data_IF_875441284440
#
_entry.id   IF_875441284440
#
_cell.length_a   1.000
_cell.length_b   1.000
_cell.length_c   1.000
_cell.angle_alpha   90.00
_cell.angle_beta   90.00
_cell.angle_gamma   90.00
#
_symmetry.space_group_name_H-M   'P 1'
#
loop_
_entity.id
_entity.type
_entity.pdbx_description
1 polymer ?
#
# COMPACT_ATOMS: atom_id res chain seq x y z
N UNK A 1 9.38 9.68 -22.53
CA UNK A 1 8.04 8.64 -21.92
C UNK A 1 7.49 9.37 -20.64
N UNK A 2 7.71 9.96 -19.08
CA UNK A 2 7.72 10.39 -17.84
C UNK A 2 6.70 11.71 -18.61
N UNK A 3 7.74 12.51 -19.38
CA UNK A 3 6.68 13.81 -19.74
C UNK A 3 5.22 13.61 -20.59
N UNK A 4 5.68 12.58 -21.17
CA UNK A 4 4.00 12.46 -22.05
C UNK A 4 2.91 11.72 -21.44
N UNK A 5 3.34 11.38 -20.28
CA UNK A 5 2.14 10.76 -19.38
C UNK A 5 1.86 12.30 -18.81
N UNK A 6 2.86 13.00 -17.90
CA UNK A 6 2.55 14.34 -17.17
C UNK A 6 1.68 15.08 -18.30
N UNK A 7 2.10 15.10 -19.59
CA UNK A 7 1.27 15.82 -20.13
C UNK A 7 -0.03 15.72 -20.61
N UNK A 8 -0.35 14.03 -20.64
CA UNK A 8 -1.81 13.33 -20.43
C UNK A 8 -2.45 13.52 -19.42
N UNK A 9 -1.98 13.57 -18.45
CA UNK A 9 -2.46 13.97 -16.79
C UNK A 9 -3.01 15.47 -17.11
N UNK A 10 -1.99 16.18 -17.88
CA UNK A 10 -2.32 17.89 -17.79
C UNK A 10 -3.46 18.26 -18.19
N UNK A 11 -3.65 17.39 -19.80
CA UNK A 11 -4.53 17.67 -20.15
C UNK A 11 -6.03 17.48 -19.93
N UNK A 12 -6.02 15.80 -19.69
CA UNK A 12 -7.33 15.53 -19.29
C UNK A 12 -7.96 16.07 -17.65
N UNK A 13 -6.73 16.47 -16.51
CA UNK A 13 -7.36 17.51 -15.60
C UNK A 13 -8.10 18.95 -16.39
N UNK A 14 -7.36 19.45 -17.25
CA UNK A 14 -7.66 20.84 -17.79
C UNK A 14 -8.78 20.84 -18.48
N UNK A 15 -8.88 19.77 -18.90
CA UNK A 15 -10.29 19.27 -19.45
C UNK A 15 -11.80 19.68 -18.28
N UNK A 16 -11.68 18.36 -17.06
CA UNK A 16 -12.14 18.33 -16.11
C UNK A 16 -12.53 19.76 -15.25
N UNK A 17 -11.59 20.54 -15.18
CA UNK A 17 -11.69 21.53 -14.44
C UNK A 17 -12.05 22.60 -15.46
N UNK A 18 -13.12 22.29 -16.52
CA UNK A 18 -13.87 23.27 -17.33
C UNK A 18 -15.24 23.86 -16.41
N UNK A 19 -15.63 24.71 -16.40
CA UNK A 19 -16.54 25.45 -15.39
C UNK A 19 -17.47 24.12 -15.58
N UNK A 20 -18.18 24.02 -16.79
CA UNK A 20 -19.13 23.19 -16.66
C UNK A 20 -19.10 21.56 -16.50
N UNK A 21 -17.66 21.10 -16.72
CA UNK A 21 -17.57 19.81 -16.09
C UNK A 21 -17.37 19.80 -14.45
N UNK A 22 -16.93 20.84 -14.32
CA UNK A 22 -16.65 21.30 -12.63
C UNK A 22 -17.64 21.54 -11.71
N UNK A 23 -18.84 22.03 -11.93
CA UNK A 23 -19.99 22.11 -11.60
C UNK A 23 -20.90 20.71 -11.32
N UNK A 24 -20.92 19.97 -12.72
CA UNK A 24 -21.52 18.85 -12.12
C UNK A 24 -20.81 17.74 -11.57
N UNK A 25 -19.21 17.50 -11.81
CA UNK A 25 -18.27 16.70 -10.76
C UNK A 25 -17.68 17.54 -9.30
N UNK A 26 -18.12 17.62 -8.38
CA UNK A 26 -17.92 17.71 -7.04
C UNK A 26 -16.13 17.47 -6.92
N UNK A 27 -15.05 18.14 -6.61
CA UNK A 27 -13.97 18.23 -6.49
C UNK A 27 -13.30 17.06 -5.25
N UNK A 28 -14.33 16.87 -4.93
CA UNK A 28 -14.42 15.48 -3.85
C UNK A 28 -14.81 13.75 -4.42
N UNK A 29 -15.44 14.24 -5.87
CA UNK A 29 -15.66 12.84 -6.70
C UNK A 29 -14.90 11.84 -7.31
N UNK A 30 -14.78 10.78 -6.80
CA UNK A 30 -13.98 9.79 -7.32
C UNK A 30 -13.32 10.25 -8.48
N UNK A 31 -13.86 10.88 -9.35
CA UNK A 31 -13.57 11.45 -10.75
C UNK A 31 -12.32 11.87 -10.87
N UNK A 32 -11.98 12.79 -10.09
CA UNK A 32 -11.14 13.40 -10.09
C UNK A 32 -9.47 12.63 -9.24
N UNK A 33 -9.59 11.80 -8.74
CA UNK A 33 -8.75 10.82 -7.29
C UNK A 33 -8.15 9.53 -8.73
N UNK A 34 -9.41 9.51 -9.28
CA UNK A 34 -9.05 8.26 -10.29
C UNK A 34 -8.12 8.61 -11.60
N UNK A 35 -7.98 9.44 -12.33
CA UNK A 35 -7.31 10.28 -12.91
C UNK A 35 -5.75 10.17 -12.32
N UNK A 36 -5.44 10.25 -11.09
CA UNK A 36 -4.52 10.19 -10.12
C UNK A 36 -3.60 8.80 -10.08
N UNK A 37 -4.77 7.60 -9.86
CA UNK A 37 -4.33 6.56 -9.97
C UNK A 37 -4.15 5.69 -11.43
N UNK A 38 -4.91 6.38 -12.12
CA UNK A 38 -4.40 5.98 -13.69
C UNK A 38 -3.09 6.42 -14.44
N UNK A 39 -2.96 7.66 -14.06
CA UNK A 39 -1.49 8.79 -14.05
C UNK A 39 -0.31 7.80 -13.57
N UNK A 40 -0.34 6.56 -12.02
CA UNK A 40 0.26 6.50 -11.44
C UNK A 40 0.55 4.68 -12.22
N UNK A 41 -0.11 4.58 -12.51
CA UNK A 41 -0.26 3.42 -13.39
C UNK A 41 0.61 3.20 -14.64
N UNK A 42 0.38 3.97 -15.86
CA UNK A 42 1.19 4.30 -16.62
C UNK A 42 2.56 5.08 -16.38
N UNK A 43 3.21 5.95 -15.03
CA UNK A 43 4.37 5.80 -14.39
C UNK A 43 4.74 4.99 -14.33
N UNK A 44 4.47 4.08 -13.54
CA UNK A 44 5.31 2.35 -12.79
C UNK A 44 4.52 1.60 -13.46
N UNK A 45 4.19 1.38 -14.31
CA UNK A 45 4.03 -0.20 -15.03
C UNK A 45 5.15 -0.80 -16.00
N UNK A 46 6.18 -0.27 -16.56
CA UNK A 46 7.50 -0.71 -17.00
C UNK A 46 8.65 -0.52 -15.80
N UNK A 47 8.46 -0.17 -15.20
CA UNK A 47 9.05 -0.76 -14.02
C UNK A 47 8.45 -2.01 -13.21
N UNK A 48 7.19 -2.55 -12.80
CA UNK A 48 6.89 -3.22 -11.98
C UNK A 48 7.26 -4.29 -12.79
N UNK A 49 6.89 -4.15 -14.33
CA UNK A 49 6.82 -5.77 -15.11
C UNK A 49 7.98 -6.45 -15.52
N UNK A 50 8.97 -5.70 -14.74
CA UNK A 50 10.33 -6.71 -14.89
C UNK A 50 10.47 -7.58 -13.54
N UNK A 51 9.36 -7.37 -12.80
CA UNK A 51 9.50 -8.30 -11.79
C UNK A 51 9.22 -10.03 -11.28
N UNK A 52 8.07 -10.22 -12.02
CA UNK A 52 7.35 -11.34 -12.46
C UNK A 52 6.04 -10.94 -12.36
N UNK A 53 5.11 -12.68 -12.69
CA UNK A 53 3.76 -12.42 -12.56
C UNK A 53 2.87 -11.82 -11.58
N UNK A 54 3.26 -12.44 -10.05
CA UNK A 54 2.90 -12.11 -9.18
C UNK A 54 3.15 -10.31 -9.06
N UNK A 55 3.43 -9.65 -9.56
CA UNK A 55 3.48 -8.39 -9.30
C UNK A 55 2.45 -7.65 -9.17
N UNK A 56 2.15 -6.81 -8.29
CA UNK A 56 0.70 -6.26 -7.62
C UNK A 56 1.17 -4.70 -8.43
N UNK A 57 0.09 -4.70 -9.16
CA UNK A 57 0.20 -2.45 -9.48
C UNK A 57 -1.50 -1.95 -10.02
N UNK A 58 -1.34 -1.16 -9.05
CA UNK A 58 -2.89 -0.19 -9.53
C UNK A 58 -3.69 -0.36 -8.34
N UNK A 59 -4.68 -0.24 -8.14
CA UNK A 59 -5.92 -0.22 -6.66
C UNK A 59 -6.00 -1.40 -6.33
N UNK A 60 -6.04 -1.74 -4.93
CA UNK A 60 -6.16 -2.94 -4.43
C UNK A 60 -6.64 -2.89 -2.97
N UNK A 61 -7.28 -4.06 -2.76
CA UNK A 61 -7.73 -4.38 -1.29
C UNK A 61 -6.80 -5.20 -0.71
N UNK A 62 -5.65 -4.30 -0.20
CA UNK A 62 -4.69 -4.96 0.88
C UNK A 62 -4.57 -5.89 2.07
N UNK A 63 -4.55 -7.23 1.91
CA UNK A 63 -4.07 -7.40 3.44
C UNK A 63 -4.01 -6.50 4.16
N UNK A 64 -4.97 -6.70 5.75
CA UNK A 64 -5.03 -5.52 7.09
C UNK A 64 -4.62 -6.14 7.91
N UNK A 65 -5.68 -7.42 8.08
CA UNK A 65 -5.43 -8.52 9.61
C UNK A 65 -6.26 -9.56 9.08
N UNK A 66 -5.96 -10.59 9.41
CA UNK A 66 -6.44 -11.67 9.75
C UNK A 66 -7.33 -12.42 11.55
N UNK A 67 -8.61 -12.52 11.26
CA UNK A 67 -9.34 -13.58 12.82
C UNK A 67 -9.72 -14.51 12.67
N UNK A 68 -9.81 -15.16 13.51
CA UNK A 68 -10.50 -16.89 13.67
C UNK A 68 -11.83 -16.58 14.20
N UNK A 69 -13.01 -16.86 13.77
CA UNK A 69 -14.12 -16.69 14.51
C UNK A 69 -14.74 -17.76 14.55
N UNK A 70 -14.49 -19.07 15.15
CA UNK A 70 -15.28 -20.21 14.86
C UNK A 70 -16.53 -20.13 15.42
N UNK A 71 -17.97 -20.36 15.76
CA UNK A 71 -18.54 -20.81 16.87
C UNK A 71 -18.51 -21.40 18.10
N UNK A 72 -17.63 -22.04 17.83
CA UNK A 72 -16.87 -23.26 19.21
C UNK A 72 -16.03 -23.54 18.86
N UNK A 73 -15.05 -23.79 20.14
CA UNK A 73 -13.33 -23.85 20.01
C UNK A 73 -13.63 -25.16 19.60
N UNK A 74 -14.24 -26.34 19.31
CA UNK A 74 -14.44 -27.76 19.14
C UNK A 74 -14.42 -27.63 17.26
N UNK A 75 -14.76 -26.62 16.80
CA UNK A 75 -15.39 -26.40 15.39
C UNK A 75 -13.89 -25.43 15.01
N UNK A 76 -13.09 -24.84 15.73
CA UNK A 76 -11.57 -24.20 15.09
C UNK A 76 -10.83 -25.22 15.12
N UNK A 77 -10.58 -26.67 15.87
CA UNK A 77 -10.07 -27.66 15.35
C UNK A 77 -10.39 -28.64 14.52
N UNK A 78 -11.47 -28.31 13.61
CA UNK A 78 -11.94 -29.05 12.40
C UNK A 78 -11.69 -27.88 11.44
N UNK A 79 -11.93 -26.77 11.31
CA UNK A 79 -11.97 -25.77 10.37
C UNK A 79 -11.43 -24.29 11.11
N UNK A 80 -10.37 -23.64 10.60
CA UNK A 80 -9.97 -22.37 11.16
C UNK A 80 -10.58 -21.33 11.12
N UNK A 81 -11.60 -20.82 10.06
CA UNK A 81 -12.54 -20.11 9.64
C UNK A 81 -12.19 -18.94 10.29
N UNK A 82 -10.91 -18.65 9.32
CA UNK A 82 -10.09 -17.65 9.21
C UNK A 82 -11.10 -16.41 8.46
N UNK A 83 -10.65 -15.07 8.96
CA UNK A 83 -11.44 -14.07 8.57
C UNK A 83 -10.46 -12.75 7.90
N UNK A 84 -10.52 -12.20 6.57
CA UNK A 84 -9.11 -11.66 5.86
C UNK A 84 -9.93 -10.17 6.29
N UNK A 85 -9.20 -9.15 6.88
CA UNK A 85 -9.50 -8.10 6.66
C UNK A 85 -8.55 -7.40 5.82
N UNK A 86 -9.59 -6.55 4.74
CA UNK A 86 -8.83 -6.21 3.83
C UNK A 86 -8.85 -4.34 4.02
N UNK A 87 -7.85 -3.40 2.93
CA UNK A 87 -7.98 -1.76 3.40
C UNK A 87 -7.10 -1.88 1.80
N UNK A 88 -8.92 -0.62 1.86
CA UNK A 88 -8.86 -0.37 -0.04
C UNK A 88 -7.54 0.94 0.31
N UNK A 89 -6.40 0.84 -1.18
CA UNK A 89 -5.71 1.83 -0.96
C UNK A 89 -5.88 2.45 -2.50
N UNK A 90 -5.45 3.70 -2.79
CA UNK A 90 -6.38 3.96 -4.38
C UNK A 90 -4.96 3.45 -5.23
N UNK A 91 -3.75 3.26 -4.57
CA UNK A 91 -2.34 2.64 -5.68
C UNK A 91 -1.71 2.40 -4.60
N UNK A 92 -1.58 0.94 -5.54
CA UNK A 92 -0.46 0.11 -4.74
C UNK A 92 0.44 -0.76 -5.46
N UNK A 93 2.13 -0.96 -5.30
CA UNK A 93 2.73 -1.35 -5.81
C UNK A 93 3.03 -2.68 -5.23
N UNK A 94 3.51 -4.29 -5.00
CA UNK A 94 3.68 -4.85 -3.77
C UNK A 94 3.43 -6.44 -5.09
N UNK A 95 3.14 -7.41 -3.87
CA UNK A 95 3.34 -8.56 -4.59
C UNK A 95 1.88 -9.61 -3.99
N UNK A 96 1.19 -10.53 -5.65
CA UNK A 96 0.11 -10.89 -4.46
C UNK A 96 0.66 -12.34 -4.15
N UNK A 97 0.11 -12.76 -3.09
CA UNK A 97 0.64 -14.32 -2.17
C UNK A 97 -0.66 -14.98 -2.45
N UNK A 98 -0.64 -16.68 -2.29
CA UNK A 98 -1.40 -17.17 -2.08
C UNK A 98 -1.48 -18.39 -0.78
N UNK A 99 -2.01 -17.79 0.80
CA UNK A 99 -1.45 -18.56 1.96
C UNK A 99 -3.08 -19.62 2.07
N UNK A 100 -2.70 -20.94 2.69
CA UNK A 100 -3.70 -21.75 2.78
C UNK A 100 -3.36 -22.06 4.45
N UNK A 101 -4.43 -22.00 5.04
CA UNK A 101 -4.72 -22.80 5.96
C UNK A 101 -5.07 -24.02 6.39
N UNK A 102 -4.27 -25.12 7.40
CA UNK A 102 -4.47 -26.54 7.26
C UNK A 102 -4.98 -26.48 8.57
N UNK A 103 -5.89 -27.41 9.20
CA UNK A 103 -6.16 -27.69 10.60
C UNK A 103 -5.28 -29.26 10.30
N UNK A 104 -4.63 -29.24 11.56
CA UNK A 104 -4.40 -30.62 12.15
C UNK A 104 -5.13 -31.59 11.82
N UNK A 105 -4.92 -32.88 11.60
CA UNK A 105 -5.97 -33.88 11.98
C UNK A 105 -6.30 -34.28 13.19
N UNK A 106 -7.30 -34.31 13.57
CA UNK A 106 -7.99 -34.69 14.86
C UNK A 106 -6.71 -36.04 15.64
N UNK A 107 -6.30 -35.99 16.81
CA UNK A 107 -5.34 -36.80 17.04
C UNK A 107 -6.21 -38.44 16.63
N UNK A 108 -5.07 -39.20 16.13
CA UNK A 108 -5.57 -40.59 16.36
C UNK A 108 -6.23 -40.97 17.50
N UNK A 109 -7.46 -41.27 17.90
CA UNK A 109 -7.93 -41.95 19.00
C UNK A 109 -6.89 -43.24 19.02
N UNK A 110 -5.78 -43.66 19.55
CA UNK A 110 -5.51 -45.00 20.17
C UNK A 110 -6.03 -45.31 21.14
N UNK A 111 -6.74 -46.65 20.59
CA UNK A 111 -7.53 -47.24 21.52
C UNK A 111 -6.99 -48.04 22.64
N UNK A 112 -5.59 -47.31 23.11
CA UNK A 112 -5.15 -47.88 24.18
C UNK A 112 -4.73 -46.84 25.64
N UNK A 113 -5.20 -46.85 26.29
CA UNK A 113 -4.91 -46.08 27.11
C UNK A 113 -3.64 -45.78 28.32
N UNK A 114 -2.75 -46.35 27.32
CA UNK A 114 -1.34 -46.65 28.43
C UNK A 114 -0.21 -45.77 27.71
N UNK A 115 0.02 -45.47 26.46
CA UNK A 115 0.99 -44.36 26.03
C UNK A 115 1.50 -43.22 26.51
N UNK A 116 2.27 -43.27 26.65
CA UNK A 116 2.93 -41.66 26.94
C UNK A 116 3.37 -40.86 25.90
N UNK A 117 2.37 -39.51 25.79
CA UNK A 117 2.83 -38.77 24.77
C UNK A 117 4.75 -38.40 24.88
N UNK A 118 4.70 -39.23 24.20
CA UNK A 118 6.55 -38.82 23.36
C UNK A 118 6.94 -36.84 23.20
N UNK A 119 7.16 -36.08 23.95
CA UNK A 119 7.48 -34.75 23.52
C UNK A 119 8.76 -35.03 21.86
N UNK A 120 8.35 -34.75 20.87
CA UNK A 120 9.27 -34.70 19.79
C UNK A 120 10.22 -34.10 20.15
N UNK A 121 11.26 -33.95 20.06
CA UNK A 121 12.57 -32.90 20.23
C UNK A 121 12.77 -32.49 18.21
N UNK A 122 12.14 -31.31 18.48
CA UNK A 122 12.60 -30.37 17.23
C UNK A 122 14.04 -31.03 16.56
N UNK A 123 14.23 -31.56 15.52
CA UNK A 123 16.11 -31.69 15.24
C UNK A 123 15.57 -30.39 13.88
N UNK A 124 16.14 -29.79 13.17
CA UNK A 124 15.74 -28.51 12.10
C UNK A 124 16.03 -28.81 10.71
N UNK A 125 16.06 -30.25 10.18
CA UNK A 125 16.68 -30.30 9.25
C UNK A 125 15.83 -31.32 8.56
N UNK A 126 14.42 -31.54 8.83
CA UNK A 126 13.45 -32.73 7.87
C UNK A 126 12.13 -31.98 8.05
N UNK A 127 11.88 -31.01 7.00
CA UNK A 127 10.51 -30.80 6.96
C UNK A 127 9.68 -32.12 6.20
N UNK A 128 9.43 -33.35 6.89
CA UNK A 128 8.75 -34.41 6.02
C UNK A 128 7.11 -33.28 5.72
N UNK A 129 6.90 -33.33 4.57
CA UNK A 129 5.59 -32.76 4.57
C UNK A 129 4.22 -34.05 4.88
N UNK A 130 3.97 -33.53 5.88
CA UNK A 130 3.02 -34.28 6.16
C UNK A 130 1.92 -34.13 5.51
N UNK A 131 1.32 -35.53 4.72
CA UNK A 131 -0.12 -34.84 4.00
C UNK A 131 -1.33 -35.08 4.89
N UNK A 132 -1.35 -33.59 5.44
CA UNK A 132 -2.83 -32.91 6.10
C UNK A 132 -3.91 -33.49 5.53
N UNK A 133 -4.71 -34.48 5.93
CA UNK A 133 -6.19 -34.42 5.04
C UNK A 133 -7.08 -34.24 5.38
N UNK A 134 -6.58 -32.71 6.35
CA UNK A 134 -8.11 -31.85 6.82
C UNK A 134 -8.74 -31.04 5.98
N UNK A 135 -9.51 -30.01 6.34
CA UNK A 135 -10.20 -29.22 5.29
C UNK A 135 -9.07 -27.92 5.21
N UNK A 136 -8.75 -27.48 3.89
CA UNK A 136 -7.86 -26.43 3.66
C UNK A 136 -8.61 -25.13 3.27
N UNK A 137 -8.41 -24.28 3.65
CA UNK A 137 -8.50 -23.10 3.39
C UNK A 137 -7.77 -21.97 2.72
N UNK A 138 -8.06 -21.31 1.17
CA UNK A 138 -7.32 -20.85 0.65
C UNK A 138 -7.65 -19.28 0.59
N UNK A 139 -6.40 -18.63 0.93
CA UNK A 139 -6.80 -17.20 0.87
C UNK A 139 -5.63 -16.35 -0.47
N UNK A 140 -6.13 -15.76 -0.95
CA UNK A 140 -5.35 -14.63 -2.06
C UNK A 140 -5.45 -12.89 -1.29
N UNK A 141 -3.24 -12.57 -0.88
CA UNK A 141 -3.19 -12.20 -0.21
C UNK A 141 -2.62 -11.07 -1.17
N UNK A 142 -3.27 -9.26 -1.49
CA UNK A 142 -2.09 -8.11 -1.84
C UNK A 142 -1.50 -7.74 -1.24
N UNK A 143 0.10 -7.77 -0.82
CA UNK A 143 0.63 -7.24 0.02
C UNK A 143 1.36 -6.09 -0.53
N UNK A 144 1.18 -4.94 0.03
CA UNK A 144 1.65 -3.22 -0.56
C UNK A 144 3.76 -3.01 -0.29
N UNK A 145 3.87 -3.30 -0.97
CA UNK A 145 5.67 -2.45 -0.99
C UNK A 145 5.55 -1.57 -0.36
N UNK A 146 4.77 -0.42 -2.05
CA UNK A 146 4.52 0.98 -1.75
C UNK A 146 2.92 0.75 -1.96
N UNK A 147 2.27 1.84 -1.22
CA UNK A 147 1.37 2.20 -0.99
C UNK A 147 0.98 4.03 -1.36
N UNK A 148 0.15 4.46 -2.64
CA UNK A 148 0.15 5.88 -2.60
C UNK A 148 -1.25 6.00 -2.76
N UNK A 149 -1.57 7.15 -1.65
CA UNK A 149 -2.90 7.91 -1.79
C UNK A 149 -3.01 9.20 -2.76
N UNK A 150 -4.04 9.20 -3.60
CA UNK A 150 -4.38 9.77 -4.11
C UNK A 150 -5.64 10.68 -4.36
N UNK A 151 -5.36 12.16 -4.05
CA UNK A 151 -5.95 13.54 -3.41
C UNK A 151 -5.96 14.84 -4.67
N UNK A 152 -7.27 15.28 -4.72
CA UNK A 152 -7.15 16.56 -5.42
C UNK A 152 -6.28 17.47 -4.92
N UNK A 153 -6.80 17.27 -3.32
CA UNK A 153 -6.06 18.38 -2.46
C UNK A 153 -6.02 17.79 -1.29
N UNK A 154 -4.78 18.53 -0.11
CA UNK A 154 -4.54 17.37 0.87
C UNK A 154 -5.37 18.67 2.33
N UNK A 155 -5.84 18.75 3.13
CA UNK A 155 -5.95 18.84 3.89
C UNK A 155 -5.83 18.19 5.63
N UNK A 156 -5.55 19.18 6.50
CA UNK A 156 -4.86 18.25 7.73
C UNK A 156 -5.83 17.20 8.18
N UNK A 157 -6.92 16.66 8.30
CA UNK A 157 -7.89 15.89 8.65
C UNK A 157 -7.33 15.07 7.35
N UNK A 158 -7.64 14.93 6.29
CA UNK A 158 -7.17 13.75 4.87
C UNK A 158 -5.58 13.50 5.70
N UNK A 159 -4.76 14.28 6.10
CA UNK A 159 -2.97 14.17 6.31
C UNK A 159 -3.31 13.04 7.50
N UNK A 160 -4.14 13.75 8.55
CA UNK A 160 -4.70 12.50 10.28
C UNK A 160 -4.75 11.21 9.36
N UNK A 161 -5.89 11.15 8.33
CA UNK A 161 -6.10 9.87 8.33
C UNK A 161 -5.03 9.01 7.25
N UNK A 162 -4.20 9.51 6.03
CA UNK A 162 -2.81 9.22 5.70
C UNK A 162 -1.94 8.77 6.72
N UNK A 163 -1.86 9.24 7.77
CA UNK A 163 -0.73 9.31 8.24
C UNK A 163 -1.30 7.42 9.27
N UNK A 164 -2.56 7.61 9.48
CA UNK A 164 -2.86 6.46 10.13
C UNK A 164 -2.93 5.55 9.36
N UNK A 165 -2.88 5.11 8.39
CA UNK A 165 -3.32 4.37 7.12
C UNK A 165 -1.54 3.76 6.85
N UNK A 166 -0.84 4.80 7.27
CA UNK A 166 0.66 4.66 6.71
C UNK A 166 0.98 3.71 8.14
N UNK A 167 0.92 4.31 9.51
CA UNK A 167 0.83 3.68 10.65
C UNK A 167 0.63 2.04 10.80
N UNK A 168 -0.74 1.83 10.67
CA UNK A 168 -1.26 0.61 10.15
C UNK A 168 -0.37 -0.50 8.81
N UNK A 169 -0.14 0.42 8.16
CA UNK A 169 0.11 -0.77 7.04
C UNK A 169 2.00 -0.87 7.60
N UNK A 170 2.86 0.01 7.83
CA UNK A 170 4.20 -0.41 8.45
C UNK A 170 4.27 -1.35 10.12
N UNK A 171 3.56 -1.04 10.40
CA UNK A 171 3.16 -2.11 11.57
C UNK A 171 3.30 -3.56 11.42
N UNK A 172 2.80 -3.57 9.75
CA UNK A 172 2.51 -5.25 8.97
C UNK A 172 3.71 -5.38 7.92
N UNK A 173 4.18 -4.18 7.28
CA UNK A 173 5.37 -4.32 6.73
C UNK A 173 6.12 -3.25 6.75
N UNK A 174 6.96 -3.42 7.83
CA UNK A 174 8.03 -2.63 8.06
C UNK A 174 8.86 -1.49 7.27
N UNK A 175 9.08 -2.27 5.73
CA UNK A 175 9.51 -2.19 4.59
C UNK A 175 8.99 -1.37 3.85
N UNK A 176 7.67 -1.15 3.90
CA UNK A 176 6.66 -0.61 3.21
C UNK A 176 6.87 0.94 2.73
N UNK A 177 6.75 1.62 1.74
CA UNK A 177 6.58 2.76 1.19
C UNK A 177 5.02 4.00 1.34
N UNK A 178 4.87 4.82 2.35
CA UNK A 178 3.43 5.13 2.42
C UNK A 178 3.63 6.61 1.68
N UNK A 179 3.04 7.09 0.24
CA UNK A 179 3.15 7.91 -0.10
C UNK A 179 2.23 9.24 -0.21
N UNK A 180 1.82 10.14 -0.23
CA UNK A 180 0.39 11.04 -0.79
C UNK A 180 1.27 12.16 -2.00
N UNK A 181 -0.08 11.75 -2.81
CA UNK A 181 0.12 12.51 -3.95
C UNK A 181 -0.75 13.09 -4.18
N UNK A 182 -0.63 14.39 -4.55
CA UNK A 182 -1.73 15.46 -4.65
C UNK A 182 -1.84 16.51 -5.84
N UNK A 183 -2.78 16.95 -6.47
CA UNK A 183 -2.29 18.58 -7.35
C UNK A 183 -2.15 19.93 -6.70
N UNK A 184 -3.22 19.74 -5.82
CA UNK A 184 -2.59 21.56 -4.22
C UNK A 184 -3.00 20.99 -3.31
N UNK A 185 -2.03 21.62 -2.57
CA UNK A 185 -2.62 21.68 -0.78
C UNK A 185 -3.47 22.81 -0.49
N UNK A 186 -3.46 22.43 0.88
CA UNK A 186 -4.57 23.06 1.47
C UNK A 186 -4.18 23.00 3.31
N UNK A 187 -2.84 22.36 3.48
CA UNK A 187 -2.28 22.48 4.74
C UNK A 187 -1.82 24.27 4.98
N UNK A 188 -1.92 24.53 6.08
CA UNK A 188 -1.22 25.42 6.94
C UNK A 188 -0.01 25.94 6.77
N UNK A 189 0.94 26.77 7.22
CA UNK A 189 2.35 26.72 7.29
C UNK A 189 2.69 25.90 8.14
N UNK A 190 2.07 26.05 9.41
CA UNK A 190 2.18 25.98 10.65
C UNK A 190 2.07 24.26 11.05
N UNK A 191 1.46 23.66 10.20
CA UNK A 191 1.56 22.06 10.26
C UNK A 191 2.93 21.50 10.17
N UNK A 192 3.22 20.33 11.43
CA UNK A 192 4.40 20.12 11.46
C UNK A 192 4.41 18.80 11.11
N UNK A 193 4.61 18.79 9.60
CA UNK A 193 4.98 17.38 8.91
C UNK A 193 5.76 16.01 9.37
N UNK A 194 6.47 16.32 10.06
CA UNK A 194 7.69 15.16 10.82
C UNK A 194 6.66 14.16 11.87
N UNK A 195 5.91 14.90 12.33
CA UNK A 195 4.74 14.02 12.96
C UNK A 195 4.01 13.08 12.98
N UNK A 196 3.75 13.33 10.90
CA UNK A 196 3.26 12.17 10.88
C UNK A 196 3.89 10.86 10.07
N UNK A 197 2.99 9.81 9.82
CA UNK A 197 4.41 8.23 9.23
C UNK A 197 4.03 8.32 7.83
N UNK A 198 3.57 9.08 7.54
CA UNK A 198 3.78 9.03 5.90
C UNK A 198 5.26 9.33 5.21
N UNK A 199 5.78 8.47 4.29
CA UNK A 199 7.47 8.91 3.85
C UNK A 199 7.32 10.03 3.27
N UNK A 200 6.47 10.34 1.94
CA UNK A 200 6.65 11.41 1.19
C UNK A 200 5.31 12.12 1.21
N UNK A 201 4.98 13.46 0.41
CA UNK A 201 3.96 13.97 0.31
C UNK A 201 4.38 15.00 -0.81
N UNK A 202 3.72 14.60 -2.03
CA UNK A 202 3.79 15.38 -3.40
C UNK A 202 3.15 16.10 -3.89
N UNK A 203 3.11 17.60 -4.30
CA UNK A 203 2.53 18.64 -4.72
C UNK A 203 2.41 18.56 -6.24
N UNK A 204 2.07 18.06 -7.00
CA UNK A 204 2.08 18.03 -8.26
C UNK A 204 2.11 19.47 -9.10
N UNK A 205 0.87 20.44 -8.47
CA UNK A 205 1.30 21.77 -8.94
C UNK A 205 1.80 22.55 -8.39
N UNK A 206 2.88 22.31 -7.47
CA UNK A 206 3.24 23.56 -6.07
C UNK A 206 2.41 24.55 -6.35
N UNK A 207 1.01 24.49 -5.92
CA UNK A 207 0.40 25.62 -5.81
C UNK A 207 -0.54 25.28 -4.77
N UNK A 208 -1.42 26.47 -3.44
CA UNK A 208 -2.17 25.90 -3.03
C UNK A 208 -3.85 25.99 -3.93
N UNK A 209 -4.17 25.13 -2.87
CA UNK A 209 -6.13 24.62 -2.95
C UNK A 209 -6.99 26.39 -2.85
N UNK A 210 -6.42 26.86 -1.70
CA UNK A 210 -7.16 28.09 -1.93
C UNK A 210 -7.35 29.26 -3.11
N UNK A 211 -6.09 29.35 -4.22
CA UNK A 211 -5.91 30.22 -5.05
C UNK A 211 -6.65 29.31 -6.41
N UNK A 212 -7.27 27.70 -6.31
CA UNK A 212 -8.29 27.37 -7.19
C UNK A 212 -9.80 27.81 -6.73
N UNK A 213 -9.88 28.59 -5.78
CA UNK A 213 -11.03 29.48 -5.57
C UNK A 213 -11.29 30.12 -6.69
N UNK A 214 -10.09 30.76 -7.74
CA UNK A 214 -10.46 31.60 -8.33
C UNK A 214 -10.44 31.32 -9.55
N UNK A 215 -10.34 29.82 -9.88
CA UNK A 215 -10.46 29.05 -11.27
C UNK A 215 -10.74 29.78 -12.56
N UNK A 216 -12.01 29.91 -12.41
CA UNK A 216 -12.85 31.04 -13.52
C UNK A 216 -12.59 33.00 -13.49
N UNK A 217 -11.47 33.00 -13.11
CA UNK A 217 -11.26 34.89 -13.35
C UNK A 217 -10.36 34.90 -14.01
N UNK A 218 -10.39 35.71 -15.12
CA UNK A 218 -9.54 36.35 -15.98
C UNK A 218 -7.98 36.09 -15.69
N UNK A 219 -7.65 36.31 -14.43
CA UNK A 219 -6.27 36.39 -14.24
C UNK A 219 -5.88 35.14 -13.65
N UNK A 220 -6.54 34.25 -13.37
CA UNK A 220 -6.39 33.11 -12.90
C UNK A 220 -5.00 32.19 -13.54
N UNK A 221 -4.20 31.62 -12.96
CA UNK A 221 -2.91 31.45 -13.49
C UNK A 221 -3.07 29.73 -12.86
N UNK A 222 -3.27 28.77 -13.28
CA UNK A 222 -3.10 27.51 -13.12
C UNK A 222 -2.11 26.50 -13.16
N UNK A 223 -1.17 26.47 -12.38
CA UNK A 223 0.08 25.83 -12.21
C UNK A 223 0.23 24.84 -12.90
N UNK A 224 1.06 24.44 -14.52
CA UNK A 224 1.46 23.19 -14.71
C UNK A 224 1.74 22.02 -13.73
N UNK A 225 1.24 20.39 -13.63
CA UNK A 225 1.85 19.43 -13.23
C UNK A 225 3.62 19.58 -13.31
N UNK A 226 4.41 19.72 -12.34
CA UNK A 226 5.67 20.19 -12.09
C UNK A 226 6.77 18.89 -12.37
N UNK A 227 7.46 18.60 -13.55
CA UNK A 227 8.12 17.69 -14.22
C UNK A 227 9.53 17.58 -13.25
N UNK A 228 10.00 18.31 -12.26
CA UNK A 228 10.80 17.77 -11.32
C UNK A 228 10.13 17.23 -10.31
N UNK A 229 8.76 17.47 -9.49
CA UNK A 229 7.93 16.77 -9.03
C UNK A 229 7.54 14.91 -9.32
N UNK A 230 7.63 15.06 -10.33
CA UNK A 230 7.25 13.57 -11.08
C UNK A 230 8.71 12.98 -11.31
N UNK A 231 9.46 13.15 -11.43
CA UNK A 231 10.86 12.74 -11.82
C UNK A 231 11.39 11.94 -10.20
N UNK A 232 11.06 13.15 -9.21
CA UNK A 232 11.24 12.40 -7.97
C UNK A 232 10.55 11.49 -7.64
N UNK A 233 9.27 11.71 -7.91
CA UNK A 233 7.94 10.43 -7.07
C UNK A 233 8.74 8.95 -7.83
N UNK A 234 8.83 9.18 -9.13
CA UNK A 234 9.51 8.19 -10.01
C UNK A 234 10.96 7.48 -9.73
N UNK A 235 12.06 8.45 -9.38
CA UNK A 235 13.18 7.97 -8.42
C UNK A 235 13.07 7.15 -6.96
N UNK A 236 11.90 8.20 -6.37
CA UNK A 236 11.81 7.44 -4.87
C UNK A 236 11.30 6.12 -4.70
N UNK A 237 10.19 5.45 -5.63
CA UNK A 237 9.73 4.70 -5.73
C UNK A 237 10.87 3.84 -6.23
N UNK A 238 11.11 4.01 -7.50
CA UNK A 238 12.47 2.78 -7.68
C UNK A 238 13.42 2.98 -6.86
N UNK A 239 13.66 3.64 -6.18
CA UNK A 239 15.12 3.41 -5.35
C UNK A 239 14.85 2.63 -4.32
N UNK A 240 13.14 2.69 -3.79
CA UNK A 240 13.17 1.50 -2.70
C UNK A 240 12.46 0.35 -3.27
N UNK A 241 12.04 0.05 -4.46
CA UNK A 241 11.69 -1.08 -5.07
C UNK A 241 13.32 -1.94 -5.12
N UNK A 242 14.03 -1.26 -5.43
CA UNK A 242 15.48 -1.67 -6.14
C UNK A 242 16.32 -1.99 -4.76
N UNK A 243 16.20 -1.57 -3.42
CA UNK A 243 17.16 -1.44 -2.19
C UNK A 243 16.73 -2.64 -1.66
N UNK A 244 18.09 -3.38 -0.90
CA UNK A 244 18.12 -4.39 -0.45
C UNK A 244 17.76 -4.10 0.91
N UNK A 245 16.94 -5.09 1.10
CA UNK A 245 15.66 -5.01 2.28
C UNK A 245 16.66 -5.90 3.32
N UNK A 246 17.40 -6.64 3.03
CA UNK A 246 17.84 -7.47 4.10
C UNK A 246 19.22 -6.85 5.20
N UNK A 247 18.58 -6.78 6.07
CA UNK A 247 18.85 -6.04 7.38
C UNK A 247 20.55 -6.42 7.76
N UNK A 248 20.81 -4.78 7.14
CA UNK A 248 21.68 -4.39 7.09
C UNK A 248 22.78 -4.82 8.63
N UNK A 249 22.93 -5.78 9.20
CA UNK A 249 23.13 -5.86 10.47
C UNK A 249 24.60 -5.89 10.34
N UNK A 250 25.36 -6.79 9.20
CA UNK A 250 26.64 -7.33 9.05
C UNK A 250 27.24 -5.48 8.27
N UNK A 251 26.46 -4.90 7.41
CA UNK A 251 27.33 -4.11 7.06
C UNK A 251 26.77 -2.81 8.02
N UNK A 252 25.85 -2.71 9.16
CA UNK A 252 25.92 -1.85 10.42
C UNK A 252 27.35 -2.15 11.36
N UNK A 253 27.79 -3.56 11.53
CA UNK A 253 28.87 -3.39 12.11
C UNK A 253 30.40 -3.42 11.84
N UNK A 254 30.18 -3.25 10.21
CA UNK A 254 31.36 -2.64 9.80
C UNK A 254 31.39 -0.91 10.01
N UNK A 255 30.19 -0.63 9.99
CA UNK A 255 30.29 0.89 10.15
C UNK A 255 30.48 1.57 11.87
N UNK A 256 30.23 0.31 12.48
CA UNK A 256 30.01 1.03 14.09
C UNK A 256 28.31 1.64 14.25
N UNK A 257 27.31 1.76 13.26
CA UNK A 257 25.90 2.01 13.62
C UNK A 257 24.99 1.18 12.67
N UNK A 258 24.16 0.74 13.68
CA UNK A 258 23.13 -0.31 12.70
C UNK A 258 21.94 0.25 12.42
N UNK A 259 21.21 1.67 12.58
CA UNK A 259 20.03 2.40 11.98
C UNK A 259 20.79 3.28 11.39
N UNK A 260 20.48 3.53 9.58
CA UNK A 260 20.25 4.56 8.97
C UNK A 260 19.13 5.77 9.37
N UNK A 261 19.51 6.89 9.44
CA UNK A 261 19.17 7.73 9.15
C UNK A 261 17.87 8.27 7.91
#
# INVERSE_FOLDING_TARGET
RQMCIRDSLSTYKDFLDQQHYAEKFDSRSNLHSSVLEEFLYYLFKDLVGDFGENALIGKSHTFKDIFFVPPKYSEMLKRPYARIEKKDHDFVIGATIQVSFESAPPPEQDENPGEKVTLVKEEPENYTQVKVTGNTETHIFDIPVVAIECKTYLDKTMLEGSSRAAEDLKARNPNSLYIVVMEWIKLSSDVNLRKYKVDQIYVLRQQKNTDREYRYEEDYVKNPVNVAVVKHLFYKVRKHLTTDWSGGIEQGIKRGWLIDE
#
